data_IF_620455539278
#
_entry.id   IF_620455539278
#
_cell.length_a   1.000
_cell.length_b   1.000
_cell.length_c   1.000
_cell.angle_alpha   90.00
_cell.angle_beta   90.00
_cell.angle_gamma   90.00
#
_symmetry.space_group_name_H-M   'P 1'
#
loop_
_entity.id
_entity.type
_entity.pdbx_description
1 polymer ?
#
# COMPACT_ATOMS: atom_id res chain seq x y z
N UNK A 1 5.49 26.00 -6.44
CA UNK A 1 3.89 25.89 -7.66
C UNK A 1 3.02 24.85 -6.87
N UNK A 2 1.61 25.08 -6.52
CA UNK A 2 1.33 24.13 -6.20
C UNK A 2 1.17 22.63 -6.68
N UNK A 3 1.06 21.07 -6.21
CA UNK A 3 1.21 19.87 -6.92
C UNK A 3 2.51 19.44 -6.84
N UNK A 4 3.68 20.36 -6.68
CA UNK A 4 5.00 20.08 -7.00
C UNK A 4 5.84 19.84 -5.73
N UNK A 5 5.28 18.99 -4.85
CA UNK A 5 6.61 18.77 -3.71
C UNK A 5 8.20 18.83 -4.01
N UNK A 6 8.58 18.70 -2.86
CA UNK A 6 10.07 19.12 -2.58
C UNK A 6 10.21 18.00 -1.96
N UNK A 7 11.09 16.84 -2.68
CA UNK A 7 11.12 15.48 -2.32
C UNK A 7 12.85 15.55 -2.20
N UNK A 8 13.49 15.28 -0.66
CA UNK A 8 14.44 14.56 -0.43
C UNK A 8 14.41 12.94 0.25
N UNK A 9 15.62 12.34 0.53
CA UNK A 9 15.99 11.24 0.13
C UNK A 9 16.93 10.60 0.86
N UNK A 10 17.30 9.15 1.29
CA UNK A 10 18.21 8.84 1.72
C UNK A 10 17.77 7.01 1.65
N UNK A 11 18.58 6.39 0.66
CA UNK A 11 18.24 4.84 0.58
C UNK A 11 19.56 4.17 0.84
N UNK A 12 19.39 2.91 1.30
CA UNK A 12 20.57 2.36 1.62
C UNK A 12 20.13 0.89 1.37
N UNK A 13 21.17 0.19 0.98
CA UNK A 13 21.12 -1.24 0.64
C UNK A 13 22.34 -2.17 0.77
N UNK A 14 21.68 -3.77 0.99
CA UNK A 14 23.13 -3.99 1.24
C UNK A 14 22.51 -5.78 0.47
N UNK A 15 23.50 -6.54 0.13
CA UNK A 15 23.70 -7.95 -0.06
C UNK A 15 24.70 -8.81 0.86
N UNK A 16 24.10 -9.82 0.87
CA UNK A 16 25.56 -10.37 1.64
C UNK A 16 25.30 -12.21 1.28
N UNK A 17 26.39 -12.77 1.44
CA UNK A 17 26.63 -14.12 0.86
C UNK A 17 27.42 -14.93 1.50
N UNK A 18 27.58 -15.86 2.15
CA UNK A 18 28.10 -16.94 3.13
C UNK A 18 27.67 -18.08 2.45
N UNK A 19 29.25 -19.01 1.79
CA UNK A 19 28.89 -19.93 1.51
C UNK A 19 28.90 -21.10 3.02
N UNK A 20 28.88 -21.92 2.94
CA UNK A 20 28.70 -23.11 3.98
C UNK A 20 28.91 -24.34 3.45
N UNK A 21 30.14 -24.53 3.25
CA UNK A 21 30.60 -25.44 3.03
C UNK A 21 31.09 -25.30 1.38
N UNK A 22 30.95 -26.68 0.33
CA UNK A 22 30.78 -26.49 -0.79
C UNK A 22 29.27 -26.89 -1.75
N UNK A 23 28.36 -27.18 -1.09
CA UNK A 23 26.62 -27.12 -1.75
C UNK A 23 25.59 -26.27 -1.15
N UNK A 24 25.88 -25.78 0.24
CA UNK A 24 25.08 -24.57 0.40
C UNK A 24 25.84 -23.29 0.68
N UNK A 25 24.37 -22.30 0.72
CA UNK A 25 25.26 -20.84 1.31
C UNK A 25 23.55 -20.33 1.76
N UNK A 26 24.62 -19.25 2.95
CA UNK A 26 23.45 -18.29 3.46
C UNK A 26 23.42 -17.05 2.80
N UNK A 27 22.39 -16.38 2.61
CA UNK A 27 22.54 -15.24 2.22
C UNK A 27 21.44 -14.12 2.95
N UNK A 28 22.10 -12.90 2.97
CA UNK A 28 21.17 -11.93 3.35
C UNK A 28 20.75 -10.34 2.35
N UNK A 29 19.78 -10.28 2.54
CA UNK A 29 19.71 -9.25 1.89
C UNK A 29 18.76 -8.06 2.35
N UNK A 30 18.70 -6.48 2.56
CA UNK A 30 18.40 -5.55 2.65
C UNK A 30 17.96 -3.90 2.19
N UNK A 31 16.82 -3.34 2.42
CA UNK A 31 16.65 -1.71 1.94
C UNK A 31 16.35 -1.38 3.17
N UNK A 32 16.61 -0.16 3.60
CA UNK A 32 16.55 0.73 4.34
C UNK A 32 16.54 2.08 3.52
N UNK A 33 15.01 2.99 3.54
CA UNK A 33 15.06 4.35 3.12
C UNK A 33 14.14 5.48 4.36
N UNK A 34 14.82 6.19 3.61
CA UNK A 34 14.21 7.81 4.42
C UNK A 34 13.27 8.33 3.56
N UNK A 35 12.61 9.07 3.25
CA UNK A 35 11.75 9.91 2.14
C UNK A 35 11.21 10.83 3.29
N UNK A 36 11.23 12.70 2.86
CA UNK A 36 10.55 13.58 3.37
C UNK A 36 10.00 14.36 1.74
N UNK A 37 9.06 14.67 1.98
CA UNK A 37 8.40 15.44 0.88
C UNK A 37 7.45 16.73 1.67
N UNK A 38 7.65 17.52 1.00
CA UNK A 38 6.60 18.73 1.00
C UNK A 38 5.97 19.37 0.42
N UNK A 39 4.74 19.52 0.63
CA UNK A 39 3.77 19.80 -0.65
C UNK A 39 2.55 21.32 -0.02
N UNK A 40 3.22 22.51 -0.84
CA UNK A 40 2.26 23.49 -0.59
C UNK A 40 0.99 23.01 -1.49
N UNK A 41 -0.10 23.80 -0.38
CA UNK A 41 -1.55 23.32 -0.87
C UNK A 41 -1.91 24.87 -1.29
N UNK A 42 -3.22 24.80 -1.76
CA UNK A 42 -3.98 26.36 -1.94
C UNK A 42 -4.05 27.63 -1.23
N UNK A 43 -3.58 28.83 -1.79
CA UNK A 43 -3.11 30.07 -0.78
C UNK A 43 -5.11 29.79 -0.22
N UNK A 44 -4.86 30.21 1.24
CA UNK A 44 -5.76 30.73 1.93
C UNK A 44 -5.93 32.60 2.03
N UNK A 45 -6.85 33.57 1.14
CA UNK A 45 -6.35 34.46 1.25
C UNK A 45 -7.58 35.13 2.96
N UNK A 46 -6.60 36.76 3.11
CA UNK A 46 -7.52 37.01 4.36
C UNK A 46 -8.61 36.87 4.72
N UNK A 47 -9.89 37.20 3.69
CA UNK A 47 -11.05 37.25 3.29
C UNK A 47 -11.72 35.56 3.51
N UNK A 48 -11.08 34.79 3.80
CA UNK A 48 -11.85 33.58 3.48
C UNK A 48 -12.39 33.10 4.43
N UNK A 49 -13.60 32.02 4.43
CA UNK A 49 -14.17 31.24 5.76
C UNK A 49 -12.93 30.00 6.09
N UNK A 50 -12.13 29.89 5.29
CA UNK A 50 -10.79 29.34 6.08
C UNK A 50 -9.89 29.74 6.67
N UNK A 51 -9.87 30.69 6.57
CA UNK A 51 -8.68 31.76 7.66
C UNK A 51 -9.08 32.22 8.97
N UNK A 52 -8.49 32.58 9.94
CA UNK A 52 -8.67 33.33 10.98
C UNK A 52 -7.91 34.03 11.29
N UNK A 53 -8.32 35.64 10.73
CA UNK A 53 -7.45 37.02 10.85
C UNK A 53 -6.86 37.10 11.64
N UNK A 54 -6.50 37.05 13.05
CA UNK A 54 -6.32 36.81 14.12
C UNK A 54 -5.07 36.33 14.29
N UNK A 55 -4.80 34.65 13.84
CA UNK A 55 -3.81 34.40 13.50
C UNK A 55 -2.62 34.60 12.17
N UNK A 56 -3.40 34.70 11.19
CA UNK A 56 -3.10 34.83 9.82
C UNK A 56 -3.75 36.39 9.15
N UNK A 57 -3.55 37.59 9.43
CA UNK A 57 -3.74 39.31 9.15
C UNK A 57 -3.45 38.59 7.41
N UNK A 58 -2.43 38.33 7.13
CA UNK A 58 -2.15 38.38 5.55
C UNK A 58 -2.72 36.73 4.59
N UNK A 59 -3.52 36.52 5.32
CA UNK A 59 -3.69 34.65 5.18
C UNK A 59 -2.28 33.87 4.78
N UNK A 60 -2.59 32.32 4.50
CA UNK A 60 -2.05 31.10 4.41
C UNK A 60 -1.62 30.52 3.39
N UNK A 61 -0.28 29.53 3.35
CA UNK A 61 -0.70 28.41 2.52
C UNK A 61 -0.50 27.41 3.29
N UNK A 62 -1.52 26.48 3.05
CA UNK A 62 -1.27 25.24 4.26
C UNK A 62 -0.19 24.32 3.95
N UNK A 63 1.00 23.92 4.46
CA UNK A 63 1.99 23.31 4.22
C UNK A 63 1.89 21.80 4.98
N UNK A 64 1.66 20.62 3.61
CA UNK A 64 1.69 19.18 3.98
C UNK A 64 3.03 18.79 3.98
N UNK A 65 3.71 17.66 5.04
CA UNK A 65 4.22 17.10 5.05
C UNK A 65 4.42 15.72 5.48
N UNK A 66 5.25 14.76 4.80
CA UNK A 66 5.01 13.35 4.48
C UNK A 66 6.75 12.82 5.11
N UNK A 67 6.53 12.20 6.18
CA UNK A 67 7.91 11.44 6.34
C UNK A 67 7.48 9.89 6.22
N UNK A 68 8.28 9.27 5.15
CA UNK A 68 8.01 7.79 4.44
C UNK A 68 9.36 7.20 5.23
N UNK A 69 8.79 5.67 5.90
CA UNK A 69 10.13 5.39 5.75
C UNK A 69 10.15 3.92 5.71
N UNK A 70 10.68 3.19 4.46
CA UNK A 70 10.79 2.16 4.07
C UNK A 70 11.54 0.93 4.73
N UNK A 71 11.81 -0.17 5.01
CA UNK A 71 12.43 -0.97 5.64
C UNK A 71 12.13 -2.55 4.89
N UNK A 72 12.92 -3.60 4.57
CA UNK A 72 13.20 -4.79 4.36
C UNK A 72 14.33 -5.36 4.34
N UNK A 73 14.40 -6.47 5.15
CA UNK A 73 15.32 -7.39 5.74
C UNK A 73 14.68 -8.97 4.44
N UNK A 74 15.61 -9.85 3.96
CA UNK A 74 15.55 -10.81 3.75
C UNK A 74 16.94 -11.79 3.82
N UNK A 75 16.50 -12.99 4.90
CA UNK A 75 17.98 -14.02 4.97
C UNK A 75 16.83 -15.25 4.57
N UNK A 76 17.91 -16.03 4.32
CA UNK A 76 17.84 -17.61 3.28
C UNK A 76 18.98 -18.46 3.44
N UNK A 77 18.77 -19.66 3.31
CA UNK A 77 19.21 -20.55 3.11
C UNK A 77 19.42 -21.49 1.79
N UNK A 78 20.20 -21.43 0.89
CA UNK A 78 20.22 -22.03 -0.56
C UNK A 78 20.84 -23.09 -1.05
N UNK A 79 20.88 -24.23 -1.48
CA UNK A 79 22.00 -24.98 -1.84
C UNK A 79 21.69 -26.45 -2.27
N UNK A 80 22.52 -26.95 -2.89
CA UNK A 80 22.02 -28.65 -2.88
C UNK A 80 22.26 -29.39 -2.46
N UNK A 81 20.83 -30.50 -2.25
CA UNK A 81 20.39 -31.22 -1.48
C UNK A 81 21.13 -32.55 -2.06
N UNK A 82 20.72 -34.25 -1.31
CA UNK A 82 20.70 -35.07 -1.21
C UNK A 82 19.41 -35.42 -2.79
N UNK A 83 20.11 -36.28 -3.48
CA UNK A 83 19.33 -36.79 -4.50
C UNK A 83 18.93 -35.75 -6.04
N UNK A 84 20.11 -34.72 -5.70
CA UNK A 84 19.56 -33.69 -6.87
C UNK A 84 18.98 -33.04 -6.73
N UNK A 85 18.37 -32.51 -5.24
CA UNK A 85 17.28 -31.42 -5.35
C UNK A 85 18.28 -30.03 -4.59
N UNK A 86 17.62 -29.26 -5.50
CA UNK A 86 18.15 -27.79 -4.94
C UNK A 86 16.73 -27.38 -3.70
N UNK A 87 17.07 -26.55 -3.26
CA UNK A 87 16.26 -26.00 -2.09
C UNK A 87 16.65 -24.40 -1.94
N UNK A 88 15.78 -23.56 -1.91
CA UNK A 88 15.82 -22.32 -1.13
C UNK A 88 14.66 -22.39 0.04
N UNK A 89 15.69 -21.54 1.37
CA UNK A 89 14.73 -21.51 2.58
C UNK A 89 14.60 -20.04 2.88
N UNK A 90 13.85 -19.20 2.94
CA UNK A 90 13.98 -17.63 3.13
C UNK A 90 12.54 -17.60 4.20
N UNK A 91 13.19 -16.16 4.57
CA UNK A 91 12.29 -15.76 5.16
C UNK A 91 12.62 -13.94 5.26
N UNK A 92 11.52 -13.47 4.63
CA UNK A 92 11.39 -11.70 4.36
C UNK A 92 10.52 -10.94 5.22
N UNK A 93 11.09 -9.57 5.79
CA UNK A 93 10.08 -8.41 7.00
C UNK A 93 10.51 -7.38 5.94
N UNK A 94 8.98 -6.58 6.32
CA UNK A 94 8.90 -5.58 5.19
C UNK A 94 8.19 -4.75 6.53
N UNK A 95 8.42 -3.19 6.06
CA UNK A 95 7.79 -2.48 7.00
C UNK A 95 7.97 -1.12 6.11
N UNK A 96 6.66 -0.33 6.08
CA UNK A 96 6.84 0.89 5.34
C UNK A 96 5.84 1.70 6.37
N UNK A 97 5.89 3.35 6.43
CA UNK A 97 5.20 4.04 7.47
C UNK A 97 5.55 5.31 6.90
N UNK A 98 4.53 5.90 6.78
CA UNK A 98 4.16 7.13 5.99
C UNK A 98 3.68 8.35 7.70
N UNK A 99 4.09 9.13 8.15
CA UNK A 99 3.60 9.95 9.17
C UNK A 99 3.11 11.29 8.42
N UNK A 100 2.00 11.54 8.32
CA UNK A 100 1.41 13.42 7.44
C UNK A 100 1.54 14.29 9.35
N UNK A 101 2.14 15.07 8.93
CA UNK A 101 2.10 16.22 9.46
C UNK A 101 1.94 17.75 8.68
N UNK A 102 0.84 18.39 9.12
CA UNK A 102 0.33 20.17 8.48
C UNK A 102 0.22 21.06 9.16
N UNK A 103 1.12 21.79 8.50
CA UNK A 103 1.33 23.34 9.42
C UNK A 103 -0.37 24.42 8.49
N UNK A 104 -1.18 24.86 9.17
CA UNK A 104 -1.94 24.79 9.07
C UNK A 104 -3.22 25.52 9.75
N UNK A 105 -4.63 25.60 9.77
CA UNK A 105 -5.42 26.05 10.90
C UNK A 105 -6.30 24.68 10.98
N UNK A 106 -7.21 24.56 11.70
CA UNK A 106 -8.79 24.10 12.22
C UNK A 106 -9.45 25.45 12.61
N UNK A 107 -10.35 26.03 11.30
CA UNK A 107 -10.78 27.28 11.44
C UNK A 107 -11.88 26.81 12.54
N UNK A 108 -12.82 25.25 12.87
CA UNK A 108 -13.75 25.49 13.97
C UNK A 108 -13.45 25.84 15.28
N UNK A 109 -12.17 25.61 15.61
CA UNK A 109 -11.07 25.90 16.94
C UNK A 109 -10.94 27.77 16.98
N UNK A 110 -11.04 28.13 15.91
CA UNK A 110 -11.21 29.83 15.79
C UNK A 110 -9.77 30.16 16.07
N UNK A 111 -9.43 31.39 17.34
CA UNK A 111 -8.53 31.73 17.49
C UNK A 111 -7.86 30.50 17.96
N UNK A 112 -8.81 29.93 19.10
CA UNK A 112 -7.41 28.90 19.75
C UNK A 112 -6.85 27.56 18.63
N UNK A 113 -6.84 27.46 17.66
CA UNK A 113 -6.39 26.87 16.99
C UNK A 113 -5.29 26.85 16.54
N UNK A 114 -4.45 25.85 16.58
CA UNK A 114 -3.26 24.74 16.24
C UNK A 114 -2.74 25.30 15.34
N UNK A 115 -1.69 26.05 15.07
CA UNK A 115 -1.11 26.26 13.84
C UNK A 115 -0.06 24.99 13.16
N UNK A 116 0.07 24.39 13.46
CA UNK A 116 0.29 22.66 12.97
C UNK A 116 -0.18 21.49 13.88
N UNK A 117 -0.11 20.30 13.09
CA UNK A 117 -0.85 18.96 13.23
C UNK A 117 -0.23 17.91 13.05
N UNK A 118 -0.30 16.62 13.52
CA UNK A 118 -0.31 15.43 13.34
C UNK A 118 -1.25 15.28 12.83
N UNK A 119 -1.25 14.77 11.53
CA UNK A 119 -2.65 14.33 10.50
C UNK A 119 -3.07 12.47 11.03
N UNK A 120 -1.59 11.81 11.62
CA UNK A 120 -2.34 10.68 11.60
C UNK A 120 -0.88 9.86 10.77
N UNK A 121 -0.83 8.80 10.99
CA UNK A 121 0.56 7.81 10.45
C UNK A 121 -0.05 6.50 10.04
N UNK A 122 0.41 5.81 8.87
CA UNK A 122 -0.26 5.10 8.27
C UNK A 122 1.28 3.44 7.98
N UNK A 123 0.92 2.54 8.33
CA UNK A 123 1.68 1.23 8.82
C UNK A 123 1.24 0.66 7.93
N UNK A 124 2.19 -0.10 6.66
CA UNK A 124 1.92 -1.53 6.07
C UNK A 124 3.24 -2.41 6.53
N UNK A 125 2.58 -3.52 6.68
CA UNK A 125 3.82 -4.48 7.29
C UNK A 125 3.86 -6.05 6.48
N UNK A 126 4.92 -6.63 6.09
CA UNK A 126 4.75 -7.96 5.05
C UNK A 126 5.90 -9.20 5.84
N UNK A 127 5.82 -9.81 6.49
CA UNK A 127 6.09 -11.20 6.94
C UNK A 127 5.90 -12.34 5.68
N UNK A 128 7.30 -12.72 5.45
CA UNK A 128 6.87 -13.67 4.31
C UNK A 128 7.87 -15.18 4.43
N UNK A 129 7.50 -15.82 4.78
CA UNK A 129 8.60 -17.44 4.70
C UNK A 129 8.39 -18.24 3.57
N UNK A 130 9.19 -18.63 2.75
CA UNK A 130 9.22 -19.72 1.77
C UNK A 130 10.14 -20.99 1.61
N UNK A 131 9.48 -21.77 1.17
CA UNK A 131 10.19 -22.85 1.16
C UNK A 131 10.20 -23.54 -0.84
N UNK A 132 11.24 -23.47 -1.38
CA UNK A 132 11.31 -23.64 -2.79
C UNK A 132 11.90 -24.87 -3.09
N UNK A 133 11.60 -26.06 -3.93
CA UNK A 133 12.46 -27.15 -3.84
C UNK A 133 12.26 -27.31 -5.49
N UNK A 134 13.19 -27.90 -5.95
CA UNK A 134 13.57 -28.21 -7.21
C UNK A 134 14.20 -29.08 -7.79
N UNK A 135 13.95 -29.97 -8.83
CA UNK A 135 14.76 -31.27 -8.96
C UNK A 135 14.74 -31.59 -10.50
N UNK A 136 15.82 -32.23 -11.63
CA UNK A 136 15.48 -32.77 -12.56
C UNK A 136 15.35 -34.20 -12.49
N UNK A 137 14.12 -34.33 -12.99
CA UNK A 137 13.77 -36.03 -13.04
C UNK A 137 13.78 -36.60 -14.77
N UNK A 138 15.00 -37.81 -14.36
CA UNK A 138 14.90 -38.31 -16.26
C UNK A 138 14.07 -39.26 -16.44
N UNK A 139 12.71 -38.61 -17.25
CA UNK A 139 11.80 -40.07 -17.46
C UNK A 139 11.77 -40.33 -19.20
N UNK A 140 13.40 -40.26 -19.53
CA UNK A 140 13.46 -40.25 -21.09
C UNK A 140 13.01 -39.65 -22.38
N UNK A 141 12.63 -38.67 -21.62
CA UNK A 141 12.17 -37.96 -23.20
C UNK A 141 13.74 -36.92 -23.76
N UNK A 142 13.34 -35.72 -24.40
CA UNK A 142 14.74 -34.74 -25.03
C UNK A 142 15.39 -34.35 -23.78
N UNK A 143 14.64 -33.86 -22.43
CA UNK A 143 15.71 -33.60 -21.75
C UNK A 143 14.86 -34.23 -20.14
N UNK A 144 15.95 -33.55 -19.14
CA UNK A 144 14.67 -34.16 -17.69
C UNK A 144 13.56 -33.53 -17.25
N UNK A 145 12.31 -34.04 -16.58
CA UNK A 145 11.30 -32.93 -16.63
C UNK A 145 12.01 -32.30 -15.21
N UNK A 146 11.92 -30.84 -15.48
CA UNK A 146 11.96 -30.17 -14.23
C UNK A 146 10.56 -29.91 -13.34
N UNK A 147 10.68 -30.69 -12.11
CA UNK A 147 10.06 -30.57 -11.09
C UNK A 147 10.34 -29.66 -10.27
N UNK A 148 9.48 -28.45 -10.20
CA UNK A 148 9.99 -26.74 -9.16
C UNK A 148 8.56 -26.93 -7.85
N UNK A 149 8.35 -27.35 -6.70
CA UNK A 149 7.17 -27.30 -5.70
C UNK A 149 7.80 -26.25 -4.88
N UNK A 150 6.35 -25.29 -3.94
CA UNK A 150 7.16 -24.57 -2.70
C UNK A 150 5.74 -24.18 -1.95
N UNK A 151 6.07 -23.65 -0.92
CA UNK A 151 5.21 -23.68 -0.23
C UNK A 151 5.34 -21.60 0.47
N UNK A 152 4.33 -21.13 0.72
CA UNK A 152 4.60 -19.80 1.77
C UNK A 152 3.71 -19.62 2.58
N UNK A 153 4.11 -19.15 3.63
CA UNK A 153 3.19 -18.51 4.86
C UNK A 153 3.48 -16.81 4.62
N UNK A 154 2.90 -15.89 3.83
CA UNK A 154 2.69 -14.25 4.41
C UNK A 154 1.60 -14.29 5.69
N UNK A 155 1.73 -13.14 6.54
CA UNK A 155 1.44 -12.01 7.05
C UNK A 155 1.53 -10.85 6.96
N UNK A 156 0.47 -9.75 6.18
CA UNK A 156 0.06 -8.61 6.33
C UNK A 156 -0.55 -8.10 7.44
N UNK A 157 -0.21 -6.62 7.54
CA UNK A 157 -0.40 -5.58 8.59
C UNK A 157 -0.76 -4.46 7.90
N UNK A 158 -1.89 -3.92 8.45
CA UNK A 158 -2.06 -2.41 7.95
C UNK A 158 -2.46 -2.06 9.45
N UNK A 159 -2.31 -0.57 9.20
CA UNK A 159 -2.92 -0.04 10.96
C UNK A 159 -2.70 1.21 10.11
N UNK A 160 -3.78 2.46 10.93
CA UNK A 160 -3.74 3.95 10.73
C UNK A 160 -3.75 4.47 12.08
N UNK A 161 -3.80 5.33 12.37
CA UNK A 161 -3.11 5.82 13.68
C UNK A 161 -3.82 7.10 13.44
N UNK A 162 -4.47 7.49 14.63
CA UNK A 162 -5.40 8.56 14.74
C UNK A 162 -4.03 9.86 14.73
N UNK A 163 -4.57 10.95 14.18
CA UNK A 163 -3.97 12.40 14.61
C UNK A 163 -4.36 13.01 15.58
N UNK A 164 -3.69 14.32 15.89
CA UNK A 164 -4.03 14.90 17.08
C UNK A 164 -5.31 15.45 17.16
N UNK A 165 -6.18 15.50 17.96
CA UNK A 165 -7.52 15.59 18.04
C UNK A 165 -7.69 17.06 17.83
N UNK A 166 -7.00 18.07 17.67
CA UNK A 166 -7.07 19.49 17.05
C UNK A 166 -7.29 19.29 15.41
N UNK A 167 -7.00 18.20 15.34
CA UNK A 167 -6.51 17.90 13.74
C UNK A 167 -8.04 17.61 13.08
N UNK A 168 -8.51 16.92 14.19
CA UNK A 168 -10.05 16.64 13.27
C UNK A 168 -11.52 16.84 13.83
N UNK A 169 -11.32 17.63 14.95
CA UNK A 169 -12.44 17.77 16.15
C UNK A 169 -12.93 19.37 15.38
N UNK A 170 -14.03 19.40 15.41
CA UNK A 170 -15.36 20.28 15.11
C UNK A 170 -15.44 21.53 16.67
N UNK A 171 -14.86 22.59 16.77
CA UNK A 171 -14.51 23.11 17.73
C UNK A 171 -16.09 24.41 17.82
N UNK A 172 -17.20 24.45 17.04
CA UNK A 172 -18.08 24.97 16.98
C UNK A 172 -18.40 26.45 16.86
N UNK A 173 -16.55 27.11 16.62
CA UNK A 173 -16.04 28.25 16.13
C UNK A 173 -17.48 29.17 15.15
N UNK A 174 -18.04 30.27 15.46
CA UNK A 174 -19.00 31.32 14.68
C UNK A 174 -17.80 32.57 14.70
N UNK A 175 -17.80 32.90 13.26
CA UNK A 175 -17.52 34.22 12.90
C UNK A 175 -18.34 35.48 13.83
N UNK A 176 -17.31 36.12 14.48
CA UNK A 176 -17.69 37.21 15.03
C UNK A 176 -18.84 37.90 14.41
N UNK A 177 -19.55 38.65 15.31
CA UNK A 177 -20.66 40.15 14.33
C UNK A 177 -19.82 41.05 13.79
N UNK A 178 -19.94 41.62 12.70
CA UNK A 178 -19.15 42.87 12.40
C UNK A 178 -17.83 42.10 11.02
N UNK A 179 -17.74 40.85 10.80
CA UNK A 179 -16.54 40.11 10.01
C UNK A 179 -17.44 39.52 9.09
N UNK A 180 -16.67 39.49 7.97
CA UNK A 180 -17.12 38.81 6.49
C UNK A 180 -17.17 37.01 7.47
N UNK A 181 -18.47 36.72 6.89
CA UNK A 181 -19.50 35.61 7.69
C UNK A 181 -19.96 35.36 9.05
N UNK A 182 -20.14 36.65 9.70
CA UNK A 182 -20.94 36.67 10.63
C UNK A 182 -21.69 35.76 10.81
N UNK A 183 -21.80 34.94 12.45
CA UNK A 183 -22.62 33.69 12.70
C UNK A 183 -22.65 32.18 11.63
N UNK A 184 -21.52 32.26 10.76
CA UNK A 184 -21.70 31.34 9.81
C UNK A 184 -20.46 30.15 10.87
N UNK A 185 -21.16 28.99 10.81
CA UNK A 185 -19.87 27.65 11.03
C UNK A 185 -18.49 27.72 10.15
N UNK A 186 -17.53 27.19 11.03
CA UNK A 186 -16.31 27.23 10.68
C UNK A 186 -16.17 25.57 10.16
N UNK A 187 -15.43 25.34 8.80
CA UNK A 187 -14.84 24.17 9.17
C UNK A 187 -14.21 23.08 9.40
N UNK A 188 -14.48 22.00 10.05
CA UNK A 188 -13.75 21.29 11.33
C UNK A 188 -12.69 20.46 10.62
N UNK A 189 -11.82 20.39 11.42
CA UNK A 189 -10.22 19.48 10.88
C UNK A 189 -9.69 20.42 10.33
N UNK A 190 -7.94 20.26 10.31
CA UNK A 190 -7.42 20.65 9.57
C UNK A 190 -7.52 21.10 8.40
N UNK A 191 -6.87 22.40 7.44
CA UNK A 191 -7.32 23.10 6.18
C UNK A 191 -6.90 22.64 5.15
N UNK A 192 -5.67 21.43 5.04
CA UNK A 192 -5.45 21.12 3.96
C UNK A 192 -5.52 19.51 4.01
N UNK A 193 -5.72 18.85 4.99
CA UNK A 193 -5.59 17.44 5.08
C UNK A 193 -6.52 16.89 6.56
N UNK A 194 -7.80 17.15 6.67
CA UNK A 194 -7.95 16.17 8.00
C UNK A 194 -7.54 15.20 8.64
N UNK A 195 -7.18 15.25 10.04
CA UNK A 195 -6.47 14.11 10.48
C UNK A 195 -6.97 13.11 10.73
N UNK A 196 -6.93 11.87 10.76
CA UNK A 196 -7.12 10.77 11.01
C UNK A 196 -8.03 10.50 12.76
N UNK A 197 -9.44 10.69 12.38
CA UNK A 197 -9.98 10.73 13.63
C UNK A 197 -10.14 9.36 13.84
N UNK A 198 -10.50 8.95 15.40
CA UNK A 198 -10.45 7.36 16.54
C UNK A 198 -11.25 6.28 15.49
N UNK A 199 -12.15 6.70 14.65
CA UNK A 199 -13.06 5.90 13.89
C UNK A 199 -12.26 5.58 12.71
N UNK A 200 -11.54 6.42 12.14
CA UNK A 200 -11.28 5.61 11.13
C UNK A 200 -9.46 5.21 11.42
N UNK A 201 -9.10 5.16 12.82
CA UNK A 201 -8.01 4.37 13.01
C UNK A 201 -8.20 2.79 13.31
N UNK A 202 -7.15 1.79 13.54
CA UNK A 202 -7.31 0.77 13.46
C UNK A 202 -6.33 0.09 12.95
N UNK A 203 -5.83 -1.63 13.35
CA UNK A 203 -5.16 -2.39 12.62
C UNK A 203 -5.72 -3.37 12.35
N UNK A 204 -4.85 -3.97 11.54
CA UNK A 204 -6.09 -5.04 10.38
C UNK A 204 -4.55 -5.83 9.82
N UNK A 205 -5.10 -7.15 10.23
CA UNK A 205 -4.15 -8.61 9.28
C UNK A 205 -4.86 -9.63 8.68
N UNK A 206 -3.98 -9.92 7.87
CA UNK A 206 -4.23 -10.94 7.17
C UNK A 206 -3.29 -11.79 7.16
N UNK A 207 -3.78 -13.53 7.44
CA UNK A 207 -2.42 -14.44 6.90
C UNK A 207 -2.93 -15.23 5.74
N UNK A 208 -1.76 -15.76 4.55
CA UNK A 208 -2.35 -16.61 4.00
C UNK A 208 -1.34 -17.62 3.93
N UNK A 209 -1.59 -18.71 3.51
CA UNK A 209 -0.75 -20.15 3.12
C UNK A 209 -0.87 -20.31 1.78
N UNK A 210 0.14 -20.73 0.82
CA UNK A 210 0.08 -21.00 -0.58
C UNK A 210 0.94 -22.28 -0.74
N UNK A 211 0.26 -23.30 -1.79
CA UNK A 211 1.86 -23.99 -2.18
C UNK A 211 1.44 -24.01 -3.99
N UNK A 212 2.69 -24.20 -4.65
CA UNK A 212 2.41 -24.50 -5.61
C UNK A 212 3.43 -25.64 -6.44
N UNK A 213 3.34 -26.10 -7.74
CA UNK A 213 3.86 -26.91 -8.73
C UNK A 213 3.97 -26.25 -9.93
N UNK A 214 5.24 -26.08 -9.88
CA UNK A 214 5.96 -25.89 -11.70
C UNK A 214 6.41 -27.31 -12.13
N UNK A 215 6.22 -27.80 -13.18
CA UNK A 215 6.19 -28.75 -14.25
C UNK A 215 7.22 -28.32 -15.77
N UNK A 216 8.12 -28.37 -16.09
CA UNK A 216 8.90 -27.51 -17.22
C UNK A 216 9.55 -28.92 -17.91
N UNK A 217 8.85 -29.26 -19.30
CA UNK A 217 9.25 -30.67 -20.19
C UNK A 217 9.38 -30.42 -21.58
N UNK A 218 10.54 -30.45 -21.72
CA UNK A 218 11.54 -30.54 -23.13
C UNK A 218 10.59 -31.45 -23.87
N UNK A 219 9.85 -31.71 -24.64
CA UNK A 219 9.25 -33.32 -25.09
C UNK A 219 10.17 -33.80 -26.19
N UNK A 220 10.65 -32.93 -27.57
CA UNK A 220 11.15 -33.50 -28.23
C UNK A 220 12.03 -32.34 -28.58
N UNK A 221 12.86 -32.48 -29.38
CA UNK A 221 14.14 -31.07 -30.42
C UNK A 221 13.10 -30.18 -30.66
N UNK A 222 13.10 -29.16 -30.03
CA UNK A 222 12.55 -28.08 -30.33
C UNK A 222 10.79 -27.39 -29.95
N UNK A 223 10.66 -28.42 -29.09
CA UNK A 223 9.16 -28.56 -28.31
C UNK A 223 9.34 -29.04 -27.38
N UNK A 224 9.26 -27.70 -26.32
CA UNK A 224 9.12 -27.52 -25.08
C UNK A 224 7.44 -27.42 -24.21
N UNK A 225 7.21 -27.42 -23.04
CA UNK A 225 5.57 -27.27 -22.30
C UNK A 225 5.87 -27.48 -21.50
N UNK A 226 5.06 -26.46 -20.38
CA UNK A 226 5.20 -26.44 -19.05
C UNK A 226 3.35 -25.75 -18.20
N UNK A 227 3.39 -26.66 -17.33
CA UNK A 227 2.06 -26.51 -16.75
C UNK A 227 2.25 -26.08 -14.99
N UNK A 228 2.17 -24.90 -14.47
CA UNK A 228 1.70 -24.48 -13.18
C UNK A 228 0.53 -24.52 -12.80
N UNK A 229 0.34 -24.80 -11.40
CA UNK A 229 -0.54 -24.57 -10.26
C UNK A 229 -0.66 -23.96 -9.42
N UNK A 230 -1.05 -23.15 -8.38
CA UNK A 230 -0.99 -22.14 -7.23
C UNK A 230 -2.59 -22.38 -6.51
N UNK A 231 -2.32 -23.32 -5.28
CA UNK A 231 -3.67 -23.15 -4.83
C UNK A 231 -3.08 -22.09 -3.24
N UNK A 232 -4.14 -20.76 -2.66
CA UNK A 232 -3.75 -20.07 -1.41
C UNK A 232 -4.91 -19.91 -1.04
N UNK A 233 -4.73 -20.31 0.50
CA UNK A 233 -5.53 -19.94 1.31
C UNK A 233 -5.22 -18.46 2.47
N UNK A 234 -6.55 -17.53 2.30
CA UNK A 234 -6.72 -16.28 2.78
C UNK A 234 -7.70 -16.22 4.07
N UNK A 235 -7.30 -15.78 5.07
CA UNK A 235 -7.65 -15.67 6.72
C UNK A 235 -8.97 -14.92 6.33
N UNK A 236 -9.33 -14.39 5.49
CA UNK A 236 -10.29 -13.04 5.64
C UNK A 236 -11.07 -13.04 3.97
N UNK A 237 -10.53 -14.11 3.16
CA UNK A 237 -11.85 -14.08 2.05
C UNK A 237 -12.11 -15.57 1.43
N UNK A 238 -11.29 -16.29 1.88
CA UNK A 238 -11.22 -17.62 1.48
C UNK A 238 -9.96 -18.07 0.81
N UNK A 239 -10.26 -19.00 -0.22
CA UNK A 239 -9.44 -20.08 -1.00
C UNK A 239 -9.34 -19.29 -2.41
N UNK A 240 -8.06 -19.62 -3.47
CA UNK A 240 -8.41 -19.18 -4.98
C UNK A 240 -7.15 -20.49 -5.73
N UNK A 241 -7.65 -20.66 -6.86
CA UNK A 241 -6.69 -21.60 -7.56
C UNK A 241 -6.51 -20.51 -8.98
N UNK A 242 -4.98 -21.06 -9.14
CA UNK A 242 -4.68 -20.34 -10.12
C UNK A 242 -3.78 -21.27 -11.64
N UNK A 243 -3.93 -21.20 -12.77
CA UNK A 243 -3.13 -21.95 -13.18
C UNK A 243 -2.52 -21.73 -14.41
N UNK A 244 -1.72 -21.87 -14.70
CA UNK A 244 -1.18 -21.57 -16.30
C UNK A 244 -0.09 -22.98 -17.27
N UNK A 245 -0.36 -22.92 -18.57
CA UNK A 245 -0.29 -23.78 -19.27
C UNK A 245 0.62 -23.18 -20.42
N UNK A 246 1.61 -23.59 -20.85
CA UNK A 246 3.11 -22.59 -21.92
C UNK A 246 3.23 -23.45 -22.88
N UNK A 247 3.26 -23.53 -24.33
CA UNK A 247 4.23 -24.32 -24.76
C UNK A 247 4.78 -22.95 -26.37
N UNK A 248 6.16 -23.90 -26.06
CA UNK A 248 6.94 -23.17 -27.01
C UNK A 248 7.58 -24.94 -28.29
N UNK A 249 7.08 -24.19 -29.60
CA UNK A 249 7.27 -25.04 -30.65
C UNK A 249 8.62 -24.03 -31.48
N UNK A 250 9.38 -24.46 -31.82
CA UNK A 250 11.04 -24.04 -32.87
C UNK A 250 10.87 -24.76 -33.94
N UNK A 251 10.13 -24.57 -35.10
CA UNK A 251 9.66 -25.22 -36.52
C UNK A 251 10.82 -25.30 -37.38
N UNK A 252 11.55 -24.08 -37.02
CA UNK A 252 12.74 -23.41 -38.47
C UNK A 252 13.87 -23.24 -37.49
N UNK A 253 14.98 -23.28 -37.78
CA UNK A 253 16.15 -23.03 -37.29
C UNK A 253 15.76 -20.95 -37.28
N UNK A 254 15.46 -20.32 -36.24
CA UNK A 254 15.63 -19.26 -36.03
C UNK A 254 14.25 -18.56 -36.26
N UNK A 255 13.20 -19.28 -35.72
CA UNK A 255 11.39 -19.26 -35.97
C UNK A 255 11.24 -19.75 -34.65
N UNK A 256 10.56 -19.08 -33.79
CA UNK A 256 9.80 -19.35 -32.73
C UNK A 256 8.70 -19.55 -32.41
N UNK A 257 7.55 -20.23 -32.42
CA UNK A 257 5.93 -20.12 -31.91
C UNK A 257 6.01 -20.14 -30.47
N UNK A 258 5.27 -19.20 -29.42
CA UNK A 258 4.63 -19.47 -28.15
C UNK A 258 3.84 -19.19 -28.13
N UNK A 259 2.84 -19.86 -27.18
CA UNK A 259 1.28 -19.93 -26.83
C UNK A 259 1.63 -19.91 -25.10
N UNK A 260 0.37 -19.30 -24.48
CA UNK A 260 0.49 -19.37 -23.09
C UNK A 260 -1.34 -18.94 -22.36
N UNK A 261 -1.87 -19.87 -21.50
CA UNK A 261 -3.17 -19.21 -21.16
C UNK A 261 -3.01 -19.50 -19.70
N UNK A 262 -3.43 -18.69 -19.11
CA UNK A 262 -3.37 -19.09 -17.56
C UNK A 262 -5.09 -17.91 -17.03
N UNK A 263 -4.76 -18.43 -15.31
CA UNK A 263 -5.69 -17.51 -14.53
C UNK A 263 -5.17 -16.96 -13.66
N UNK A 264 -5.37 -15.73 -13.61
CA UNK A 264 -4.42 -14.88 -12.58
C UNK A 264 -5.47 -14.42 -11.32
N UNK A 265 -5.17 -14.35 -10.12
CA UNK A 265 -5.48 -13.95 -9.10
C UNK A 265 -4.61 -12.45 -8.46
N UNK A 266 -5.58 -11.63 -7.69
CA UNK A 266 -5.35 -10.50 -7.02
C UNK A 266 -6.04 -10.00 -5.69
N UNK A 267 -5.31 -10.73 -4.58
CA UNK A 267 -6.07 -9.86 -3.51
C UNK A 267 -6.38 -8.69 -2.90
N UNK A 268 -7.23 -8.26 -3.12
CA UNK A 268 -6.96 -6.75 -2.92
C UNK A 268 -6.47 -6.47 -0.80
N UNK A 269 -5.41 -5.61 -0.93
CA UNK A 269 -5.01 -5.02 -0.13
C UNK A 269 -5.38 -4.53 0.99
N UNK A 270 -4.85 -4.75 2.41
CA UNK A 270 -5.34 -4.34 3.49
C UNK A 270 -5.74 -3.13 3.26
N UNK A 271 -4.81 -2.05 3.12
CA UNK A 271 -4.90 -0.68 2.69
C UNK A 271 -6.77 -0.43 1.57
N UNK A 272 -6.55 -1.18 0.42
CA UNK A 272 -7.90 -0.88 -0.48
C UNK A 272 -9.51 -1.45 0.93
N UNK A 273 -9.14 -2.27 1.46
CA UNK A 273 -10.32 -2.90 2.29
C UNK A 273 -10.39 -1.68 3.36
N UNK A 274 -9.45 -1.33 4.06
CA UNK A 274 -9.54 -0.56 5.61
C UNK A 274 -8.97 1.10 5.44
N UNK A 275 -9.02 1.35 4.12
CA UNK A 275 -8.62 2.92 4.12
C UNK A 275 -9.73 3.22 4.76
N UNK A 276 -9.93 4.95 5.68
CA UNK A 276 -11.03 5.19 5.41
C UNK A 276 -10.48 6.84 6.00
N UNK A 277 -10.91 7.93 5.42
CA UNK A 277 -10.63 9.51 5.50
C UNK A 277 -11.71 10.21 5.52
N UNK A 278 -11.65 11.58 6.13
CA UNK A 278 -12.40 12.44 5.86
C UNK A 278 -11.60 13.77 5.07
N UNK A 279 -12.16 14.63 4.74
CA UNK A 279 -11.92 16.12 4.11
C UNK A 279 -13.04 16.54 3.93
N UNK A 280 -12.62 18.05 3.57
CA UNK A 280 -13.51 18.95 3.30
C UNK A 280 -13.33 19.82 1.60
N UNK A 281 -14.40 19.27 0.89
CA UNK A 281 -13.99 19.75 -0.37
C UNK A 281 -15.40 21.11 -0.87
N UNK A 282 -15.02 21.76 -1.52
CA UNK A 282 -16.28 22.90 -2.35
C UNK A 282 -16.99 22.07 -3.22
N UNK A 283 -18.29 21.96 -2.91
CA UNK A 283 -19.19 20.76 -3.78
C UNK A 283 -20.24 22.20 -3.95
N UNK A 284 -21.17 21.87 -5.02
CA UNK A 284 -21.63 22.34 -6.21
C UNK A 284 -23.45 21.41 -6.28
N UNK A 285 -24.08 22.33 -5.33
CA UNK A 285 -25.45 21.23 -5.10
C UNK A 285 -26.00 21.21 -6.43
N UNK A 286 -27.07 20.46 -6.57
CA UNK A 286 -27.87 20.58 -7.72
C UNK A 286 -28.99 22.18 -7.43
N UNK A 287 -28.93 22.96 -9.00
CA UNK A 287 -29.69 23.82 -8.57
C UNK A 287 -28.87 25.28 -7.68
N UNK A 288 -27.82 25.10 -7.17
CA UNK A 288 -26.69 26.64 -6.60
C UNK A 288 -25.85 26.63 -7.72
N UNK A 289 -25.69 27.65 -7.38
CA UNK A 289 -24.58 28.51 -8.55
C UNK A 289 -23.21 28.82 -7.75
N UNK A 290 -23.78 28.40 -6.76
CA UNK A 290 -22.62 28.79 -5.53
C UNK A 290 -21.61 27.14 -4.62
N UNK A 291 -20.25 27.13 -4.79
CA UNK A 291 -19.67 25.84 -4.30
C UNK A 291 -19.97 26.18 -2.76
N UNK A 292 -20.43 25.12 -2.26
CA UNK A 292 -20.87 25.09 -0.40
C UNK A 292 -19.40 24.26 -0.40
N UNK A 293 -18.73 24.58 0.97
CA UNK A 293 -17.95 23.70 1.65
C UNK A 293 -18.84 22.05 2.27
N UNK A 294 -18.57 20.94 2.07
CA UNK A 294 -19.01 20.18 2.23
C UNK A 294 -17.85 18.79 3.20
N UNK A 295 -18.32 18.64 4.15
CA UNK A 295 -17.60 17.08 4.57
C UNK A 295 -17.91 15.93 3.74
N UNK A 296 -16.87 15.26 3.08
CA UNK A 296 -16.79 14.18 1.94
C UNK A 296 -15.81 13.23 2.56
N UNK A 297 -16.30 11.84 2.64
CA UNK A 297 -15.84 10.73 3.99
C UNK A 297 -15.62 9.77 2.23
N UNK A 298 -14.17 8.99 2.28
CA UNK A 298 -14.05 7.82 1.74
C UNK A 298 -14.32 6.57 2.79
N UNK A 299 -15.05 6.19 2.97
CA UNK A 299 -15.81 4.41 3.45
C UNK A 299 -14.93 3.43 2.84
N UNK A 300 -15.02 2.70 4.40
CA UNK A 300 -14.34 1.60 4.09
C UNK A 300 -14.82 0.24 3.19
N UNK A 301 -15.15 -0.36 2.65
CA UNK A 301 -16.40 -1.18 1.25
C UNK A 301 -17.16 -1.66 2.20
N UNK A 302 -16.72 -2.43 3.54
CA UNK A 302 -17.86 -3.15 4.79
C UNK A 302 -18.54 -1.94 5.56
N UNK A 303 -18.42 -0.74 5.80
CA UNK A 303 -19.38 0.18 6.24
C UNK A 303 -20.93 0.34 5.78
N UNK A 304 -22.23 0.35 6.32
CA UNK A 304 -23.01 0.24 6.31
C UNK A 304 -23.43 1.30 5.24
N UNK A 305 -23.50 2.08 4.98
CA UNK A 305 -23.12 3.41 4.30
C UNK A 305 -23.28 2.89 2.59
N UNK A 306 -21.60 2.62 2.60
CA UNK A 306 -21.04 2.33 1.77
C UNK A 306 -21.94 0.88 0.81
N UNK A 307 -21.76 0.11 1.55
CA UNK A 307 -22.81 -1.76 1.10
C UNK A 307 -24.28 -0.78 0.73
N UNK A 308 -25.03 0.10 1.40
CA UNK A 308 -26.07 0.70 1.10
C UNK A 308 -26.02 1.76 -0.42
N UNK A 309 -25.01 1.90 -0.69
CA UNK A 309 -25.05 2.35 -1.87
C UNK A 309 -23.79 1.33 -3.10
N UNK A 310 -24.20 0.16 -2.70
CA UNK A 310 -23.62 -1.15 -3.43
C UNK A 310 -22.07 -1.31 -3.55
N UNK A 311 -21.66 -1.18 -2.79
CA UNK A 311 -20.20 -1.27 -2.66
C UNK A 311 -20.11 -2.66 -2.30
N UNK A 312 -19.64 -4.02 -3.07
CA UNK A 312 -19.29 -4.93 -2.59
C UNK A 312 -17.83 -5.41 -2.00
N UNK A 313 -18.10 -6.10 -1.26
CA UNK A 313 -17.03 -7.14 -0.38
C UNK A 313 -16.14 -7.07 -1.69
N UNK A 314 -14.74 -6.84 -1.69
CA UNK A 314 -13.32 -7.17 -2.14
C UNK A 314 -13.00 -8.69 -2.26
#
# INVERSE_FOLDING_TARGET
KPGQPQVDGLNLSYNAIMPIGAAVEVYSSGTWSRRHADAFLTYRTPNTILNIPALYPEGYIPHFHIQDRDSQVTGGLRGDGPAGIRFDLSTSYARNQARYTEESLNVSLGPNSPTRFHIGTVTATEWTSNIDLQRDVPIGLAAPLLVALGAEYRENGYSIAAGDPASYVDGGYRSPAGTPFAGETRTPGAQGVTGFAPETAGHHRRRAWSAYLNLEQKIAHGVEVALAGRHEDYSDFGTTDTWKVSARIDPLRGVALRGTASTGFRAPTLQQRHYASSSTIGVLFPGETTTRLAPVRALQVDDPVAVAWGAQPL
#
